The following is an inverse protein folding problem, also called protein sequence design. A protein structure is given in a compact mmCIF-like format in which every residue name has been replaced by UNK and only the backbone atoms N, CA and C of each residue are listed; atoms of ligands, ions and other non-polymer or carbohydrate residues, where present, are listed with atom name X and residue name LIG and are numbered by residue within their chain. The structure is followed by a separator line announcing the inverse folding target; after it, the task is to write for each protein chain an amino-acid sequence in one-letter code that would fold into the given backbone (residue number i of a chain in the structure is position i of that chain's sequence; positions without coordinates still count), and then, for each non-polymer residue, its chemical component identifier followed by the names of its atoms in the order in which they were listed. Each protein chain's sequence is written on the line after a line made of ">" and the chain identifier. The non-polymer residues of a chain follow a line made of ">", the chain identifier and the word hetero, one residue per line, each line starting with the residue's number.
data_IF_286376818004
#
_entry.id   IF_286376818004
#
_cell.length_a   1.000
_cell.length_b   1.000
_cell.length_c   1.000
_cell.angle_alpha   90.00
_cell.angle_beta   90.00
_cell.angle_gamma   90.00
#
_symmetry.space_group_name_H-M   'P 1'
#
loop_
_entity.id
_entity.type
_entity.pdbx_description
1 polymer ?
#
# COMPACT_ATOMS: atom_id res chain seq x y z
N UNK A 1 -30.34 -21.51 -24.23
CA UNK A 1 -31.04 -20.94 -22.94
C UNK A 1 -28.85 -20.48 -22.51
N UNK A 2 -28.42 -21.56 -22.16
CA UNK A 2 -27.20 -20.92 -21.98
C UNK A 2 -25.66 -19.81 -22.48
N UNK A 3 -26.01 -19.64 -23.60
CA UNK A 3 -25.45 -19.11 -24.53
C UNK A 3 -25.86 -17.67 -24.60
N UNK A 4 -27.48 -17.14 -24.58
CA UNK A 4 -27.32 -16.10 -23.84
C UNK A 4 -27.32 -15.79 -22.70
N UNK A 5 -27.53 -16.31 -21.72
CA UNK A 5 -26.45 -15.82 -20.16
C UNK A 5 -25.21 -15.54 -20.31
N UNK A 6 -24.20 -16.26 -21.11
CA UNK A 6 -22.68 -16.29 -21.66
C UNK A 6 -22.39 -14.66 -21.85
N UNK A 7 -23.37 -14.53 -22.85
CA UNK A 7 -23.24 -13.05 -23.57
C UNK A 7 -24.00 -12.05 -23.16
N UNK A 8 -24.74 -12.30 -22.67
CA UNK A 8 -25.11 -10.93 -21.16
C UNK A 8 -23.94 -10.90 -19.88
N UNK A 9 -23.71 -11.81 -19.61
CA UNK A 9 -22.33 -11.62 -18.45
C UNK A 9 -21.26 -11.14 -19.15
N UNK A 10 -20.76 -11.37 -20.70
CA UNK A 10 -19.55 -11.02 -21.09
C UNK A 10 -19.84 -9.67 -20.96
N UNK A 11 -21.16 -9.33 -21.92
CA UNK A 11 -21.45 -7.85 -21.74
C UNK A 11 -21.11 -6.97 -20.93
N UNK A 12 -21.43 -7.45 -19.53
CA UNK A 12 -21.57 -6.89 -18.79
C UNK A 12 -20.36 -6.53 -17.93
N UNK A 13 -19.30 -7.66 -18.14
CA UNK A 13 -17.91 -7.90 -18.02
C UNK A 13 -17.26 -6.58 -18.62
N UNK A 14 -17.20 -6.54 -19.94
CA UNK A 14 -16.66 -5.51 -20.37
C UNK A 14 -17.35 -4.39 -20.11
N UNK A 15 -18.61 -3.86 -20.10
CA UNK A 15 -18.87 -2.76 -19.53
C UNK A 15 -18.15 -1.96 -18.13
N UNK A 16 -17.86 -2.59 -16.87
CA UNK A 16 -17.13 -2.66 -16.08
C UNK A 16 -15.93 -1.37 -16.51
N UNK A 17 -15.67 -0.54 -15.09
CA UNK A 17 -14.11 0.08 -15.20
C UNK A 17 -12.98 -0.37 -15.23
N UNK A 18 -12.88 -1.81 -14.99
CA UNK A 18 -11.65 -2.88 -14.59
C UNK A 18 -10.72 -2.81 -15.97
N UNK A 19 -9.49 -2.87 -15.29
CA UNK A 19 -8.63 -3.10 -16.20
C UNK A 19 -8.91 -4.20 -17.42
N UNK A 20 -8.65 -3.55 -18.76
CA UNK A 20 -8.82 -5.21 -19.99
C UNK A 20 -7.76 -6.04 -19.37
N UNK A 21 -6.48 -5.98 -18.67
CA UNK A 21 -5.92 -7.03 -18.93
C UNK A 21 -6.50 -8.12 -17.84
N UNK A 22 -7.43 -7.81 -16.67
CA UNK A 22 -8.02 -8.43 -16.01
C UNK A 22 -9.75 -8.86 -16.27
N UNK A 23 -10.05 -8.28 -17.34
CA UNK A 23 -11.51 -8.31 -17.82
C UNK A 23 -10.93 -9.53 -18.86
N UNK A 24 -10.17 -9.44 -20.13
CA UNK A 24 -10.16 -10.12 -21.03
C UNK A 24 -10.07 -11.89 -20.76
N UNK A 25 -9.37 -12.41 -20.16
CA UNK A 25 -9.19 -13.97 -19.86
C UNK A 25 -10.60 -14.30 -18.61
N UNK A 26 -11.14 -13.82 -18.33
CA UNK A 26 -12.95 -14.05 -18.15
C UNK A 26 -13.82 -13.96 -19.41
N UNK A 27 -13.51 -13.08 -20.07
CA UNK A 27 -14.80 -13.39 -21.24
C UNK A 27 -14.15 -14.28 -22.05
N UNK A 28 -12.75 -14.38 -22.56
CA UNK A 28 -12.60 -15.65 -23.19
C UNK A 28 -12.66 -16.98 -22.53
N UNK A 29 -13.11 -17.26 -21.18
CA UNK A 29 -13.06 -18.78 -20.74
C UNK A 29 -14.60 -18.35 -20.36
N UNK A 30 -15.47 -17.61 -20.67
CA UNK A 30 -17.29 -17.51 -20.14
C UNK A 30 -17.58 -18.05 -22.09
N UNK A 31 -16.69 -17.43 -22.91
CA UNK A 31 -17.04 -17.73 -24.30
C UNK A 31 -16.63 -19.20 -24.63
N UNK A 32 -15.48 -20.10 -24.53
CA UNK A 32 -14.86 -21.01 -24.75
C UNK A 32 -15.78 -22.16 -24.22
N UNK A 33 -15.97 -21.94 -22.85
CA UNK A 33 -17.14 -23.17 -22.19
C UNK A 33 -18.28 -22.16 -21.20
N UNK A 34 -19.07 -21.97 -21.90
CA UNK A 34 -20.52 -20.90 -21.06
C UNK A 34 -20.82 -21.29 -19.51
N UNK A 35 -20.50 -22.71 -19.57
CA UNK A 35 -21.23 -23.21 -18.63
C UNK A 35 -20.08 -23.47 -17.05
N UNK A 36 -19.14 -23.75 -17.47
CA UNK A 36 -17.98 -24.20 -16.70
C UNK A 36 -17.35 -22.75 -16.49
N UNK A 37 -17.50 -21.48 -17.65
CA UNK A 37 -16.82 -20.27 -17.21
C UNK A 37 -17.60 -19.38 -16.18
N UNK A 38 -18.83 -19.57 -16.80
CA UNK A 38 -20.22 -18.52 -15.76
C UNK A 38 -19.56 -19.04 -14.20
N UNK A 39 -19.53 -20.65 -14.67
CA UNK A 39 -19.54 -21.20 -13.09
C UNK A 39 -17.94 -20.54 -12.02
N UNK A 40 -17.43 -20.74 -12.95
CA UNK A 40 -15.39 -20.44 -12.33
C UNK A 40 -15.75 -18.85 -11.77
N UNK A 41 -16.07 -18.38 -12.76
CA UNK A 41 -16.30 -16.52 -13.00
C UNK A 41 -17.44 -16.00 -11.97
N UNK A 42 -18.54 -16.91 -11.58
CA UNK A 42 -19.21 -16.40 -10.19
C UNK A 42 -18.56 -16.91 -8.83
N UNK A 43 -17.81 -18.00 -9.29
CA UNK A 43 -16.52 -18.34 -8.04
C UNK A 43 -15.67 -17.53 -7.64
N UNK A 44 -15.21 -17.43 -8.66
CA UNK A 44 -13.73 -16.60 -8.49
C UNK A 44 -13.86 -15.21 -9.68
N UNK A 45 -14.26 -14.60 -10.25
CA UNK A 45 -14.39 -13.91 -11.37
C UNK A 45 -14.51 -12.38 -10.60
N UNK A 46 -15.13 -12.55 -9.61
CA UNK A 46 -15.87 -11.35 -8.56
C UNK A 46 -15.12 -10.98 -7.31
N UNK A 47 -14.37 -9.90 -7.69
CA UNK A 47 -13.93 -9.39 -6.03
C UNK A 47 -15.03 -9.08 -5.04
N UNK A 48 -15.00 -9.91 -4.36
CA UNK A 48 -16.07 -10.64 -3.13
C UNK A 48 -15.25 -9.55 -2.06
N UNK A 49 -14.87 -8.34 -2.30
CA UNK A 49 -15.24 -7.21 -1.38
C UNK A 49 -16.25 -7.17 -0.88
N UNK A 50 -16.57 -7.70 0.30
CA UNK A 50 -17.87 -7.41 1.14
C UNK A 50 -18.48 -6.08 1.46
N UNK A 51 -19.71 -5.86 1.11
CA UNK A 51 -19.74 -4.21 1.61
C UNK A 51 -18.98 -3.51 2.86
N UNK A 52 -19.53 -4.40 3.95
CA UNK A 52 -18.46 -4.51 4.91
C UNK A 52 -16.98 -3.69 4.94
N UNK A 53 -16.16 -4.48 4.04
CA UNK A 53 -15.05 -4.28 3.69
C UNK A 53 -15.03 -3.16 2.91
N UNK A 54 -15.87 -2.62 1.96
CA UNK A 54 -16.00 -1.33 1.19
C UNK A 54 -16.35 -0.33 2.09
N UNK A 55 -16.93 -0.30 3.16
CA UNK A 55 -17.99 0.87 4.03
C UNK A 55 -16.48 1.13 4.84
N UNK A 56 -15.84 -0.19 5.12
CA UNK A 56 -14.15 0.83 6.24
C UNK A 56 -13.84 0.95 4.89
N UNK A 57 -13.07 0.81 4.18
CA UNK A 57 -12.34 1.47 3.40
C UNK A 57 -12.62 3.25 3.01
N UNK A 58 -14.00 3.30 2.54
CA UNK A 58 -14.33 4.57 2.30
C UNK A 58 -14.21 5.26 3.51
N UNK A 59 -14.64 4.80 4.54
CA UNK A 59 -14.60 5.59 6.05
C UNK A 59 -13.29 5.80 6.14
N UNK A 60 -12.63 4.84 5.94
CA UNK A 60 -10.88 5.40 6.27
C UNK A 60 -10.03 6.25 5.50
N UNK A 61 -11.13 6.44 3.93
CA UNK A 61 -10.15 7.25 2.85
C UNK A 61 -10.86 8.69 3.44
N UNK A 62 -12.34 8.65 3.36
CA UNK A 62 -13.20 10.17 3.99
C UNK A 62 -12.18 10.89 5.63
N UNK A 63 -11.74 9.75 6.52
CA UNK A 63 -11.18 10.21 7.65
C UNK A 63 -10.02 11.02 7.20
N UNK A 64 -9.50 10.29 6.02
CA UNK A 64 -7.77 10.80 5.78
C UNK A 64 -7.84 12.04 5.08
N UNK A 65 -8.76 12.17 3.93
CA UNK A 65 -8.74 13.08 3.28
C UNK A 65 -9.26 14.84 4.05
N UNK A 66 -10.29 14.30 5.15
CA UNK A 66 -10.71 15.41 6.09
C UNK A 66 -9.00 15.90 6.57
N UNK A 67 -8.18 15.07 6.87
CA UNK A 67 -6.78 15.64 7.68
C UNK A 67 -5.99 16.26 7.12
N UNK A 68 -6.25 16.05 5.94
CA UNK A 68 -5.36 16.65 4.90
C UNK A 68 -6.35 17.98 4.25
N UNK A 69 -5.11 19.40 4.32
CA UNK A 69 -6.10 20.46 3.54
C UNK A 69 -4.89 21.20 2.97
N UNK A 70 -5.58 21.39 1.87
CA UNK A 70 -4.64 22.28 0.94
C UNK A 70 -4.65 23.98 0.96
N UNK A 71 -3.43 24.49 1.00
CA UNK A 71 -3.62 25.88 1.38
C UNK A 71 -3.31 26.52 -0.23
N UNK A 72 -4.03 27.48 -0.43
CA UNK A 72 -4.73 28.10 -1.73
C UNK A 72 -3.82 28.80 -2.32
N UNK A 73 -2.84 29.41 -0.73
CA UNK A 73 -2.07 30.45 -1.63
C UNK A 73 -0.75 29.54 -2.30
N UNK A 74 -0.39 28.30 -1.17
CA UNK A 74 0.60 27.49 -2.63
C UNK A 74 0.46 26.92 -3.54
N UNK A 75 -0.68 27.23 -4.11
CA UNK A 75 -1.68 26.54 -5.35
C UNK A 75 -1.58 28.09 -6.08
N UNK A 76 -1.64 29.04 -5.82
CA UNK A 76 -1.93 30.29 -6.42
C UNK A 76 -0.09 30.94 -6.63
N UNK A 77 1.01 30.30 -5.85
CA UNK A 77 2.22 30.66 -6.09
C UNK A 77 2.44 29.92 -6.99
N UNK A 78 2.33 28.40 -6.95
CA UNK A 78 2.42 27.80 -8.39
C UNK A 78 2.17 28.13 -9.55
N UNK A 79 0.77 28.71 -9.52
CA UNK A 79 -0.56 29.57 -10.60
C UNK A 79 0.95 30.20 -10.86
N UNK A 80 1.44 31.53 -10.06
CA UNK A 80 1.93 32.42 -10.66
C UNK A 80 3.39 32.44 -11.50
N UNK A 81 3.81 31.72 -11.63
CA UNK A 81 5.33 30.76 -11.44
C UNK A 81 5.35 29.63 -12.76
N UNK A 82 4.14 28.61 -12.59
CA UNK A 82 4.60 27.99 -14.12
C UNK A 82 2.62 26.96 -13.89
N UNK A 83 1.85 28.14 -14.73
CA UNK A 83 0.18 27.33 -15.04
C UNK A 83 0.47 25.89 -15.82
N UNK A 84 1.68 24.93 -16.29
CA UNK A 84 1.53 23.62 -16.23
C UNK A 84 1.52 22.83 -14.74
N UNK A 85 2.63 22.91 -14.08
CA UNK A 85 2.86 22.40 -13.15
C UNK A 85 1.64 22.54 -11.96
N UNK A 86 0.94 23.97 -11.78
CA UNK A 86 -0.37 24.17 -10.96
C UNK A 86 -1.18 23.61 -11.86
N UNK A 87 -1.16 22.98 -12.81
CA UNK A 87 -2.59 22.01 -13.20
C UNK A 87 -2.39 21.07 -12.93
N UNK A 88 -0.97 20.43 -13.08
CA UNK A 88 -0.90 19.05 -12.26
C UNK A 88 -0.98 18.81 -11.28
N UNK A 89 -0.92 20.12 -9.92
CA UNK A 89 -0.83 20.09 -8.64
C UNK A 89 -2.23 20.38 -8.34
N UNK A 90 -2.94 20.93 -8.90
CA UNK A 90 -4.20 21.01 -8.66
C UNK A 90 -5.18 20.27 -9.50
N UNK A 91 -4.82 18.79 -10.09
CA UNK A 91 -5.32 17.83 -10.63
C UNK A 91 -5.12 16.74 -9.13
N UNK A 92 -4.09 16.94 -8.57
CA UNK A 92 -3.67 15.75 -7.52
C UNK A 92 -4.92 16.66 -6.21
N UNK A 93 -4.47 17.62 -6.00
CA UNK A 93 -5.10 18.03 -4.87
C UNK A 93 -6.79 17.99 -5.04
N UNK A 94 -7.21 17.95 -6.24
CA UNK A 94 -8.96 18.46 -5.83
C UNK A 94 -9.30 17.37 -6.55
N UNK A 95 -8.99 16.21 -7.13
CA UNK A 95 -9.09 14.57 -7.34
C UNK A 95 -8.57 13.94 -6.44
N UNK A 96 -7.79 13.65 -6.85
CA UNK A 96 -7.08 12.63 -5.89
C UNK A 96 -6.89 12.73 -4.19
N UNK A 97 -7.32 14.05 -3.71
CA UNK A 97 -6.82 14.33 -2.96
C UNK A 97 -5.40 14.29 -2.01
N UNK A 98 -4.55 14.45 -2.58
CA UNK A 98 -3.36 14.73 -2.40
C UNK A 98 -2.94 16.23 -2.10
N UNK A 99 -3.04 16.91 -1.49
CA UNK A 99 -2.21 18.38 -1.06
C UNK A 99 -0.81 18.73 -1.14
N UNK A 100 -0.48 20.19 -2.10
CA UNK A 100 0.38 20.36 -2.38
C UNK A 100 1.23 21.05 -0.90
N UNK A 101 2.46 20.42 -0.72
CA UNK A 101 3.26 21.55 0.62
C UNK A 101 4.04 22.23 -0.12
N UNK A 102 4.96 23.05 0.66
CA UNK A 102 6.02 23.85 0.49
C UNK A 102 6.97 23.90 1.76
N UNK A 103 8.03 24.22 1.78
CA UNK A 103 9.03 24.18 3.06
C UNK A 103 9.36 23.10 3.03
N UNK A 104 9.47 22.38 2.05
CA UNK A 104 10.08 20.84 2.47
C UNK A 104 11.74 20.76 1.80
N UNK A 105 12.66 20.47 2.70
CA UNK A 105 13.59 19.59 2.75
C UNK A 105 13.82 18.56 1.81
N UNK A 106 14.52 18.24 0.77
CA UNK A 106 14.51 17.07 -0.02
C UNK A 106 16.16 16.71 -0.41
N UNK A 107 16.80 15.35 0.40
CA UNK A 107 18.19 14.79 0.44
C UNK A 107 17.89 13.69 -0.38
N UNK A 108 18.86 13.35 -1.71
CA UNK A 108 18.48 12.02 -2.71
C UNK A 108 19.96 11.60 -2.13
N UNK A 109 19.65 10.23 -2.16
CA UNK A 109 20.89 9.64 -2.26
C UNK A 109 21.23 8.73 -3.55
N UNK A 110 21.84 8.80 -4.21
CA UNK A 110 22.67 7.83 -5.63
C UNK A 110 22.49 6.51 -5.16
N UNK A 111 22.78 5.61 -4.25
CA UNK A 111 23.29 4.54 -3.71
C UNK A 111 22.34 4.23 -2.73
N UNK A 112 22.50 3.07 -2.04
CA UNK A 112 21.22 2.47 -1.43
C UNK A 112 21.78 2.50 -0.06
N UNK A 113 22.98 2.04 0.20
CA UNK A 113 24.09 2.29 1.29
C UNK A 113 24.44 4.09 1.91
N UNK A 114 23.98 4.44 1.39
CA UNK A 114 24.68 6.45 1.90
C UNK A 114 23.10 6.33 2.50
N UNK A 115 21.70 5.93 1.48
CA UNK A 115 20.24 6.28 2.11
C UNK A 115 20.06 5.15 3.28
N UNK A 116 20.69 4.25 3.66
CA UNK A 116 20.55 3.70 5.01
C UNK A 116 21.22 4.36 5.68
N UNK A 117 22.73 4.42 5.53
CA UNK A 117 23.62 5.37 6.58
C UNK A 117 22.66 6.78 7.53
N UNK A 118 22.23 7.52 6.47
CA UNK A 118 21.07 8.71 6.40
C UNK A 118 20.13 8.38 7.57
N UNK A 119 19.22 6.69 7.26
CA UNK A 119 17.80 6.70 7.55
C UNK A 119 18.36 5.94 8.91
N UNK A 120 19.78 5.26 9.23
CA UNK A 120 19.81 4.79 10.85
C UNK A 120 20.62 6.12 11.46
N UNK A 121 21.11 6.94 11.03
CA UNK A 121 21.44 8.26 12.01
C UNK A 121 20.31 8.80 12.22
N UNK A 122 18.75 9.33 11.49
CA UNK A 122 17.59 9.89 11.61
C UNK A 122 16.87 8.99 12.81
N UNK A 123 16.64 7.60 12.31
CA UNK A 123 16.39 6.38 13.76
C UNK A 123 16.91 6.71 14.93
N UNK A 124 18.00 7.13 14.80
CA UNK A 124 18.91 7.33 16.33
C UNK A 124 18.16 8.61 16.64
N UNK A 125 17.90 9.71 16.24
CA UNK A 125 17.34 10.48 16.93
C UNK A 125 16.07 10.46 17.29
N UNK A 126 15.03 10.03 16.94
CA UNK A 126 13.45 9.25 16.77
C UNK A 126 13.34 10.08 18.70
N UNK A 127 12.30 10.63 18.93
CA UNK A 127 12.32 10.80 20.46
C UNK A 127 10.73 10.43 20.37
N UNK A 128 9.63 10.54 19.66
CA UNK A 128 8.50 10.11 19.82
C UNK A 128 7.85 8.87 19.23
N UNK A 129 8.07 8.81 18.22
CA UNK A 129 7.50 7.70 16.89
C UNK A 129 8.88 7.37 15.90
N UNK A 130 8.53 6.20 15.41
CA UNK A 130 8.99 5.73 14.64
C UNK A 130 7.91 4.63 13.83
N UNK A 131 7.38 4.67 12.37
CA UNK A 131 6.41 4.47 12.18
C UNK A 131 7.13 3.23 10.21
N UNK A 132 7.38 2.51 9.83
CA UNK A 132 7.68 1.59 9.13
C UNK A 132 7.28 0.96 8.25
N UNK A 133 7.29 1.13 6.95
CA UNK A 133 6.36 0.47 6.31
C UNK A 133 7.21 -0.14 4.41
N UNK A 134 6.92 -1.41 4.38
CA UNK A 134 7.97 -2.22 3.46
C UNK A 134 7.66 -3.27 3.33
N UNK A 135 7.57 -3.53 1.74
CA UNK A 135 6.85 -4.63 0.90
C UNK A 135 7.88 -5.71 1.46
N UNK A 136 9.58 -5.64 1.14
CA UNK A 136 10.05 -7.10 2.00
C UNK A 136 10.97 -6.45 3.27
N UNK A 137 11.32 -7.13 4.00
CA UNK A 137 12.40 -7.11 4.62
C UNK A 137 12.78 -8.56 4.87
N UNK A 138 14.36 -8.68 4.92
CA UNK A 138 15.05 -9.70 4.86
C UNK A 138 16.01 -9.57 6.18
N UNK A 139 16.44 -10.92 6.74
CA UNK A 139 17.18 -10.89 8.30
C UNK A 139 18.34 -10.68 7.53
N UNK A 140 18.93 -9.43 7.10
CA UNK A 140 20.32 -9.74 6.48
C UNK A 140 21.15 -8.25 7.23
N UNK A 141 22.21 -8.12 7.60
CA UNK A 141 23.06 -7.03 8.13
C UNK A 141 22.32 -5.73 7.98
N UNK A 142 22.02 -4.99 6.75
CA UNK A 142 21.43 -4.11 6.95
C UNK A 142 20.57 -3.79 7.51
N UNK A 143 19.30 -4.77 7.10
CA UNK A 143 18.12 -4.53 8.61
C UNK A 143 18.48 -5.04 9.93
N UNK A 144 19.61 -5.83 10.32
CA UNK A 144 20.21 -5.83 11.06
C UNK A 144 20.52 -4.73 12.21
N UNK A 145 21.02 -4.06 11.51
CA UNK A 145 21.10 -2.57 12.06
C UNK A 145 19.90 -2.12 12.17
N UNK A 146 19.05 -1.94 11.43
CA UNK A 146 18.03 -0.71 11.67
C UNK A 146 17.05 -2.09 12.66
N UNK A 147 16.85 -3.21 12.79
CA UNK A 147 16.52 -4.01 13.77
C UNK A 147 16.74 -3.76 15.20
N UNK A 148 18.13 -3.43 15.40
CA UNK A 148 19.01 -2.88 16.54
C UNK A 148 18.56 -2.03 17.44
N UNK A 149 18.37 -0.62 16.04
CA UNK A 149 17.98 0.53 16.79
C UNK A 149 16.69 0.76 17.26
N UNK A 150 15.83 0.22 16.00
CA UNK A 150 14.30 0.18 16.54
C UNK A 150 14.04 -0.58 17.63
N UNK A 151 14.75 -1.61 18.25
CA UNK A 151 14.47 -1.88 19.42
C UNK A 151 15.16 -0.99 20.67
N UNK A 152 16.45 -0.21 20.90
CA UNK A 152 17.16 0.29 21.49
C UNK A 152 16.06 1.44 21.55
N UNK A 153 15.02 2.22 20.90
CA UNK A 153 14.47 3.26 20.08
C UNK A 153 13.06 2.62 21.58
N UNK A 154 12.21 1.66 21.06
CA UNK A 154 11.34 1.10 21.65
C UNK A 154 11.47 0.73 23.01
N UNK A 155 12.50 0.54 23.49
CA UNK A 155 13.14 0.18 25.10
C UNK A 155 13.13 1.66 25.38
N UNK A 156 13.55 3.12 24.94
CA UNK A 156 13.58 4.25 25.30
C UNK A 156 12.20 4.94 25.23
N UNK A 157 10.95 4.17 25.23
CA UNK A 157 9.66 4.64 25.27
C UNK A 157 9.27 5.26 23.66
N UNK A 158 9.81 5.26 22.64
CA UNK A 158 9.47 5.33 21.52
C UNK A 158 8.75 4.53 21.18
N UNK A 159 7.49 5.21 20.21
CA UNK A 159 6.81 4.43 19.30
C UNK A 159 7.10 3.70 18.18
N UNK A 160 7.23 2.80 18.52
CA UNK A 160 8.06 1.86 16.86
C UNK A 160 6.70 1.01 16.47
N UNK A 161 6.15 1.29 15.16
CA UNK A 161 5.47 0.61 14.37
C UNK A 161 6.25 -0.07 13.24
N UNK A 162 6.06 -1.51 13.07
CA UNK A 162 6.79 -1.91 11.77
C UNK A 162 5.61 -2.64 11.08
N UNK A 163 5.33 -2.47 9.71
CA UNK A 163 4.49 -2.99 9.06
C UNK A 163 5.23 -3.38 7.39
N UNK A 164 4.56 -4.61 7.01
CA UNK A 164 5.19 -5.07 5.77
C UNK A 164 4.68 -5.85 5.06
N UNK A 165 5.20 -6.63 3.77
CA UNK A 165 3.88 -7.26 3.35
C UNK A 165 4.41 -8.96 3.07
N UNK A 166 3.44 -10.03 3.34
CA UNK A 166 4.08 -10.98 3.53
C UNK A 166 4.51 -11.91 2.67
N UNK A 167 3.94 -11.64 1.30
CA UNK A 167 4.71 -12.20 0.22
C UNK A 167 5.92 -11.76 -0.10
N UNK A 168 6.26 -10.90 -0.08
CA UNK A 168 7.40 -9.82 -0.49
C UNK A 168 8.40 -10.29 0.75
N UNK A 169 8.05 -10.91 1.95
CA UNK A 169 9.10 -11.36 3.04
C UNK A 169 8.79 -12.36 3.34
N UNK A 170 7.97 -13.41 2.64
CA UNK A 170 7.95 -15.02 3.00
C UNK A 170 8.74 -15.80 3.10
N UNK A 171 9.99 -15.31 1.97
CA UNK A 171 11.15 -16.37 2.20
C UNK A 171 12.18 -16.43 2.78
N UNK A 172 12.10 -14.76 3.27
CA UNK A 172 13.53 -13.95 4.06
C UNK A 172 13.00 -13.75 5.45
N UNK A 173 12.12 -14.16 6.17
CA UNK A 173 11.59 -13.76 7.98
C UNK A 173 11.43 -15.56 8.29
N UNK A 174 11.65 -15.36 9.14
CA UNK A 174 11.55 -16.41 10.25
C UNK A 174 10.35 -16.58 10.91
N UNK A 175 9.51 -17.81 10.96
CA UNK A 175 8.34 -17.93 12.00
C UNK A 175 7.41 -16.87 12.68
N UNK A 176 8.66 -16.70 13.76
CA UNK A 176 9.03 -16.12 15.12
C UNK A 176 8.90 -14.53 14.85
N UNK A 177 9.40 -14.38 13.51
CA UNK A 177 10.21 -12.31 13.91
C UNK A 177 8.72 -11.63 14.21
N UNK A 178 7.71 -11.70 14.20
CA UNK A 178 6.75 -10.74 14.73
C UNK A 178 6.48 -11.31 16.16
N UNK A 179 6.82 -12.16 16.56
CA UNK A 179 7.22 -12.38 18.10
C UNK A 179 8.03 -11.79 18.84
N UNK A 180 9.16 -11.89 18.31
CA UNK A 180 10.45 -11.54 18.63
C UNK A 180 10.37 -9.89 18.57
N UNK A 181 9.31 -9.19 17.23
CA UNK A 181 9.55 -7.41 17.41
C UNK A 181 8.66 -7.40 18.51
N UNK A 182 7.60 -8.18 18.55
CA UNK A 182 6.50 -7.83 19.24
C UNK A 182 6.79 -7.97 21.04
N UNK A 183 7.93 -8.93 21.27
CA UNK A 183 8.52 -8.97 22.66
C UNK A 183 9.40 -7.68 22.61
N UNK A 184 9.65 -7.15 21.71
CA UNK A 184 10.66 -5.69 22.18
C UNK A 184 10.23 -4.68 21.76
N UNK A 185 8.66 -4.83 22.28
CA UNK A 185 8.15 -3.74 22.42
C UNK A 185 7.45 -2.87 21.11
N UNK A 186 7.82 -3.58 19.69
CA UNK A 186 7.29 -2.95 18.62
C UNK A 186 6.07 -3.44 18.33
N UNK A 187 5.65 -2.45 17.90
CA UNK A 187 4.02 -2.79 17.19
C UNK A 187 4.21 -3.44 15.45
N UNK A 188 4.15 -5.01 15.34
CA UNK A 188 4.62 -5.00 14.39
C UNK A 188 3.56 -6.01 13.67
N UNK A 189 3.40 -5.82 12.46
CA UNK A 189 2.05 -6.39 11.88
C UNK A 189 2.36 -6.48 10.28
N UNK A 190 1.45 -7.93 9.58
CA UNK A 190 1.53 -7.97 8.37
C UNK A 190 0.48 -7.79 7.05
N UNK A 191 0.95 -6.85 6.24
CA UNK A 191 -0.13 -6.84 5.83
C UNK A 191 -0.38 -8.18 4.48
N UNK A 192 -1.67 -8.61 4.57
CA UNK A 192 -2.54 -9.28 3.61
C UNK A 192 -1.79 -10.40 3.76
N UNK A 193 -1.66 -11.39 5.05
CA UNK A 193 -0.90 -12.70 5.23
C UNK A 193 -1.47 -13.92 3.97
N UNK A 194 -0.62 -14.59 3.73
CA UNK A 194 -0.98 -16.09 3.03
C UNK A 194 -2.08 -16.81 3.83
N UNK A 195 -2.97 -16.98 3.24
CA UNK A 195 -3.72 -18.49 4.02
C UNK A 195 -3.93 -19.28 3.33
N UNK A 196 -3.96 -20.35 3.33
CA UNK A 196 -3.74 -21.37 2.38
C UNK A 196 -4.77 -21.81 1.54
N UNK A 197 -6.12 -21.05 1.85
CA UNK A 197 -7.43 -21.55 1.41
C UNK A 197 -7.85 -20.35 0.65
N UNK A 198 -7.44 -20.37 -0.59
CA UNK A 198 -8.69 -19.18 -1.20
C UNK A 198 -7.84 -17.68 -1.14
N UNK A 199 -7.15 -17.40 -1.11
CA UNK A 199 -7.13 -15.35 -0.96
C UNK A 199 -7.17 -15.38 -2.38
N UNK A 200 -8.45 -15.16 -2.48
CA UNK A 200 -8.19 -14.12 -3.72
C UNK A 200 -8.07 -12.51 -3.63
N UNK A 201 -6.88 -11.98 -2.92
CA UNK A 201 -6.74 -10.81 -2.84
C UNK A 201 -4.55 -10.79 -2.64
N UNK A 202 -4.65 -12.15 -3.26
CA UNK A 202 -3.23 -12.56 -3.57
C UNK A 202 -2.60 -11.69 -4.10
N UNK A 203 -2.87 -10.90 -5.35
CA UNK A 203 -1.86 -9.65 -6.14
C UNK A 203 -2.31 -8.63 -5.39
N UNK A 204 -3.39 -8.18 -4.45
CA UNK A 204 -3.45 -6.79 -3.65
C UNK A 204 -2.01 -7.02 -2.84
N UNK A 205 -0.97 -6.46 -3.03
CA UNK A 205 0.23 -5.98 -2.28
C UNK A 205 0.37 -4.89 -2.14
N UNK A 206 0.97 -4.38 -0.95
CA UNK A 206 1.84 -3.31 -0.84
C UNK A 206 3.56 -3.50 -0.63
N UNK A 207 3.74 -2.40 -1.89
CA UNK A 207 5.41 -2.27 -2.96
C UNK A 207 5.77 -0.84 -2.10
N UNK A 208 5.33 -0.72 -0.92
CA UNK A 208 6.02 1.02 -0.09
C UNK A 208 6.59 0.60 0.35
N UNK A 209 7.90 1.94 0.39
CA UNK A 209 9.45 1.98 1.31
C UNK A 209 9.47 2.98 2.15
N UNK A 210 8.53 3.00 2.79
CA UNK A 210 8.28 4.24 3.71
C UNK A 210 9.05 4.30 5.70
N UNK A 211 9.65 5.28 6.02
CA UNK A 211 9.92 5.20 6.88
C UNK A 211 9.36 6.44 7.60
N UNK A 212 8.60 7.00 8.50
CA UNK A 212 8.24 8.23 9.22
C UNK A 212 8.68 8.75 10.58
N UNK A 213 9.43 9.35 10.74
CA UNK A 213 10.06 9.15 12.27
C UNK A 213 9.67 11.06 12.54
N UNK A 214 9.20 11.07 14.26
CA UNK A 214 8.35 12.25 15.01
C UNK A 214 7.32 13.11 14.02
N UNK A 215 7.15 13.11 12.86
CA UNK A 215 6.61 13.51 11.82
C UNK A 215 6.90 14.72 10.79
#
# INVERSE_FOLDING_TARGET
>A
GNARIAIILVLKIYGTSTNSAMKMPWIIVILAFPILGILIYLLFGRSIVTRAVKKRFNSIEESYKKSLSQDENILKEVKDKDIYIYNQFHYLSDHEGYPVYKNTDIEFYSIGEEGLEAQLTELEKAEKFIFMEYHAIEEASSFDRIKDVLIKKAAAGVEVRLFYDDVGSIFFLNKDFIKEMRANGIDCRVFNPIKLAFNMFMNNRDHRKITVIDG
#
